data_IF_281406849351
#
_entry.id   IF_281406849351
#
_cell.length_a   1.000
_cell.length_b   1.000
_cell.length_c   1.000
_cell.angle_alpha   90.00
_cell.angle_beta   90.00
_cell.angle_gamma   90.00
#
_symmetry.space_group_name_H-M   'P 1'
#
loop_
_entity.id
_entity.type
_entity.pdbx_description
1 polymer ?
#
# COMPACT_ATOMS: atom_id res chain seq x y z
N UNK A 1 -0.70 -26.93 -0.10
CA UNK A 1 -1.20 -25.64 -0.51
C UNK A 1 -0.27 -24.63 -0.29
N UNK A 2 -0.16 -24.10 -1.29
CA UNK A 2 0.24 -22.28 -1.00
C UNK A 2 0.08 -21.51 0.38
N UNK A 3 0.55 -21.11 0.87
CA UNK A 3 0.54 -19.94 2.27
C UNK A 3 0.09 -18.92 1.60
N UNK A 4 -1.02 -17.94 2.17
CA UNK A 4 -1.67 -17.40 1.85
C UNK A 4 -0.21 -15.90 2.25
N UNK A 5 0.28 -15.15 2.07
CA UNK A 5 0.72 -13.87 2.27
C UNK A 5 0.06 -12.43 2.40
N UNK A 6 -0.71 -12.48 1.35
CA UNK A 6 -1.24 -10.50 1.38
C UNK A 6 -2.55 -10.71 1.30
N UNK A 7 -3.41 -9.77 1.61
CA UNK A 7 -4.77 -9.73 1.65
C UNK A 7 -5.01 -8.54 0.61
N UNK A 8 -6.49 -8.38 0.04
CA UNK A 8 -6.37 -7.42 -0.13
C UNK A 8 -7.70 -6.65 0.45
N UNK A 9 -7.73 -5.41 0.40
CA UNK A 9 -8.88 -4.58 1.76
C UNK A 9 -10.14 -5.41 1.67
N UNK A 10 -10.83 -6.20 0.84
CA UNK A 10 -11.81 -6.51 0.51
C UNK A 10 -11.81 -7.85 0.81
N UNK A 11 -10.48 -8.24 0.80
CA UNK A 11 -10.29 -9.64 1.28
C UNK A 11 -10.14 -9.68 3.18
N UNK A 12 -10.62 -8.81 3.64
CA UNK A 12 -10.20 -8.98 5.21
C UNK A 12 -11.11 -7.85 5.99
N UNK A 13 -11.40 -7.94 7.22
CA UNK A 13 -12.50 -7.43 8.34
C UNK A 13 -11.41 -6.95 9.70
N UNK A 14 -12.08 -7.13 9.95
CA UNK A 14 -11.99 -6.42 11.51
C UNK A 14 -11.09 -7.44 12.85
N UNK A 15 -11.74 -8.77 12.49
CA UNK A 15 -11.53 -9.84 13.10
C UNK A 15 -10.30 -10.17 12.79
N UNK A 16 -9.60 -9.97 11.77
CA UNK A 16 -8.41 -10.71 11.15
C UNK A 16 -7.06 -9.60 11.85
N UNK A 17 -7.37 -9.45 12.86
CA UNK A 17 -5.92 -8.24 13.07
C UNK A 17 -4.84 -8.94 13.81
N UNK A 18 -4.94 -9.91 13.96
CA UNK A 18 -4.01 -11.06 14.18
C UNK A 18 -2.79 -11.18 13.08
N UNK A 19 -3.92 -11.15 11.95
CA UNK A 19 -2.97 -11.99 10.53
C UNK A 19 -2.91 -10.24 9.90
N UNK A 20 -3.69 -9.09 10.17
CA UNK A 20 -3.72 -8.04 9.21
C UNK A 20 -2.45 -7.02 9.73
N UNK A 21 -2.44 -7.20 11.09
CA UNK A 21 -2.27 -6.21 12.18
C UNK A 21 -3.54 -5.03 12.82
N UNK A 22 -3.18 -3.86 13.39
CA UNK A 22 -4.84 -3.33 13.54
C UNK A 22 -4.81 -2.44 12.62
N UNK A 23 -3.67 -1.79 12.06
CA UNK A 23 -4.27 -0.51 10.87
C UNK A 23 -4.44 -1.62 9.12
N UNK A 24 -4.47 -2.54 9.30
CA UNK A 24 -4.47 -3.29 7.94
C UNK A 24 -6.17 -4.25 8.37
N UNK A 25 -6.44 -4.66 9.32
CA UNK A 25 -7.82 -5.09 9.91
C UNK A 25 -9.05 -4.02 10.15
N UNK A 26 -8.19 -2.95 10.28
CA UNK A 26 -9.24 -1.46 10.55
C UNK A 26 -9.84 -1.26 8.90
N UNK A 27 -8.63 -1.37 7.98
CA UNK A 27 -8.94 -0.64 6.61
C UNK A 27 -9.50 -1.62 5.98
N UNK A 28 -9.56 -3.14 6.24
CA UNK A 28 -10.43 -3.78 5.59
C UNK A 28 -11.79 -3.65 6.28
N UNK A 29 -11.91 -3.92 7.18
CA UNK A 29 -13.33 -3.56 7.98
C UNK A 29 -13.92 -2.14 7.55
N UNK A 30 -13.14 -0.98 7.08
CA UNK A 30 -13.89 0.29 6.37
C UNK A 30 -13.82 0.09 5.33
N UNK A 31 -13.13 -0.36 4.05
CA UNK A 31 -13.95 -0.84 3.08
C UNK A 31 -14.42 -1.84 2.85
N UNK A 32 -15.29 -2.80 3.74
CA UNK A 32 -16.24 -3.20 3.74
C UNK A 32 -17.56 -2.99 4.32
N UNK A 33 -17.67 -1.69 5.28
CA UNK A 33 -18.57 -0.98 5.62
C UNK A 33 -18.91 0.23 4.24
N UNK A 34 -18.20 0.47 4.02
CA UNK A 34 -18.16 1.69 2.66
C UNK A 34 -18.73 0.72 1.84
N UNK A 35 -18.41 -0.11 0.84
CA UNK A 35 -18.63 -0.96 0.15
C UNK A 35 -19.85 -1.21 -0.09
N UNK A 36 -20.71 -1.62 1.76
CA UNK A 36 -21.89 -2.09 2.09
C UNK A 36 -23.02 -1.14 1.60
N UNK A 37 -22.75 0.41 2.58
CA UNK A 37 -22.92 1.37 2.49
C UNK A 37 -23.25 2.35 1.20
N UNK A 38 -22.55 2.51 0.63
CA UNK A 38 -21.95 3.28 -0.52
C UNK A 38 -21.53 2.55 -2.25
N UNK A 39 -21.83 1.56 -2.26
CA UNK A 39 -21.42 0.80 -3.67
C UNK A 39 -20.40 1.33 -4.82
N UNK A 40 -20.84 2.56 -4.87
CA UNK A 40 -20.78 3.18 -6.24
C UNK A 40 -19.73 4.38 -5.85
N UNK A 41 -19.23 4.48 -4.26
CA UNK A 41 -18.52 5.75 -3.88
C UNK A 41 -18.03 5.02 -2.62
N UNK A 42 -16.46 4.40 -2.32
CA UNK A 42 -16.23 3.89 -1.39
C UNK A 42 -14.72 4.89 -1.69
N UNK A 43 -15.28 5.81 -0.17
CA UNK A 43 -13.99 6.65 -0.10
C UNK A 43 -12.37 6.00 0.49
N UNK A 44 -12.44 4.43 0.80
CA UNK A 44 -11.57 4.26 1.20
C UNK A 44 -10.55 3.85 0.10
N UNK A 45 -9.23 4.40 -0.36
CA UNK A 45 -8.45 3.41 -1.86
C UNK A 45 -8.33 2.07 -1.33
N UNK A 46 -8.28 1.84 -3.04
CA UNK A 46 -7.57 0.55 -3.22
C UNK A 46 -6.17 0.29 -2.05
N UNK A 47 -6.41 -1.27 -1.64
CA UNK A 47 -4.71 -1.67 -1.04
C UNK A 47 -4.81 -2.95 -0.96
N UNK A 48 -3.65 -3.39 -0.13
CA UNK A 48 -3.80 -4.72 0.04
C UNK A 48 -2.64 -4.46 1.32
N UNK A 49 -2.83 -5.69 2.46
CA UNK A 49 -1.26 -5.84 3.29
C UNK A 49 -0.88 -6.66 3.31
N UNK A 50 0.49 -7.07 3.32
CA UNK A 50 0.93 -7.87 3.55
C UNK A 50 0.92 -8.61 4.93
N UNK A 51 0.76 -9.83 5.28
CA UNK A 51 0.45 -10.40 6.53
C UNK A 51 1.31 -10.31 7.55
N UNK A 52 1.34 -10.25 9.24
CA UNK A 52 1.93 -10.84 10.13
C UNK A 52 2.99 -12.26 9.78
N UNK A 53 2.53 -13.43 9.18
CA UNK A 53 3.06 -14.45 8.45
C UNK A 53 4.07 -14.26 8.15
N UNK A 54 3.83 -13.20 6.38
CA UNK A 54 5.10 -13.02 5.95
C UNK A 54 5.77 -12.59 6.65
N UNK A 55 6.08 -11.30 7.53
CA UNK A 55 6.94 -10.70 8.56
C UNK A 55 7.71 -11.68 9.63
N UNK A 56 6.64 -13.24 9.76
CA UNK A 56 7.61 -13.97 10.51
C UNK A 56 8.77 -14.72 9.92
N UNK A 57 8.17 -15.12 8.61
CA UNK A 57 8.34 -15.92 7.64
C UNK A 57 9.48 -15.17 7.09
N UNK A 58 9.72 -13.60 6.79
CA UNK A 58 10.62 -12.92 6.63
C UNK A 58 12.39 -12.44 7.50
N UNK A 59 11.89 -13.45 8.87
CA UNK A 59 12.48 -13.23 9.88
C UNK A 59 13.38 -14.56 10.37
N UNK A 60 12.37 -15.63 9.89
CA UNK A 60 13.16 -17.28 9.90
C UNK A 60 13.96 -17.55 8.53
N UNK A 61 13.63 -17.18 7.47
CA UNK A 61 14.64 -16.83 6.54
C UNK A 61 15.85 -15.99 6.68
N UNK A 62 16.11 -15.73 7.72
CA UNK A 62 17.30 -14.87 7.93
C UNK A 62 16.60 -13.47 7.59
N UNK A 63 16.25 -12.57 7.89
CA UNK A 63 15.72 -11.58 7.23
C UNK A 63 15.86 -11.14 5.62
N UNK A 64 15.21 -12.51 4.68
CA UNK A 64 14.96 -12.37 3.42
C UNK A 64 13.44 -12.70 2.92
N UNK A 65 13.30 -11.72 1.89
CA UNK A 65 11.71 -11.81 1.08
C UNK A 65 12.01 -13.47 0.56
N UNK A 66 11.51 -14.34 0.61
CA UNK A 66 11.76 -15.60 -0.34
C UNK A 66 10.46 -15.30 -1.60
N UNK A 67 11.30 -16.26 -2.60
CA UNK A 67 10.56 -15.95 -3.91
C UNK A 67 9.01 -16.43 -3.82
N UNK A 68 8.42 -16.99 -2.83
CA UNK A 68 6.99 -16.89 -3.01
C UNK A 68 6.24 -15.49 -2.10
N UNK A 69 6.77 -15.19 -1.09
CA UNK A 69 6.44 -13.93 -0.70
C UNK A 69 6.70 -12.90 -1.94
N UNK A 70 7.69 -12.52 -2.60
CA UNK A 70 8.06 -11.81 -3.66
C UNK A 70 6.97 -11.88 -5.02
N UNK A 71 6.43 -13.31 -5.31
CA UNK A 71 6.02 -13.35 -6.45
C UNK A 71 4.53 -13.02 -6.21
N UNK A 72 3.74 -13.40 -4.36
CA UNK A 72 2.63 -12.75 -4.14
C UNK A 72 2.46 -11.37 -4.18
N UNK A 73 3.49 -10.39 -3.90
CA UNK A 73 3.10 -9.37 -3.63
C UNK A 73 3.12 -8.65 -5.05
N UNK A 74 3.90 -8.79 -6.16
CA UNK A 74 4.00 -9.09 -7.54
C UNK A 74 2.42 -8.81 -8.29
N UNK A 75 1.90 -10.20 -7.81
CA UNK A 75 0.43 -10.28 -8.17
C UNK A 75 -0.26 -9.50 -7.79
N UNK A 76 -0.56 -9.14 -6.34
CA UNK A 76 -1.04 -8.17 -5.76
C UNK A 76 -1.08 -7.08 -5.80
N UNK A 77 0.04 -6.17 -6.43
CA UNK A 77 0.50 -4.89 -7.23
C UNK A 77 -0.33 -4.27 -8.68
N UNK A 78 -0.58 -6.04 -9.43
CA UNK A 78 -0.59 -6.09 -10.50
C UNK A 78 -2.37 -6.37 -10.33
N UNK A 79 -2.62 -6.67 -9.48
CA UNK A 79 -4.56 -6.87 -8.48
C UNK A 79 -4.69 -5.35 -8.68
N UNK A 80 -3.86 -4.32 -8.15
CA UNK A 80 -4.30 -2.88 -7.51
C UNK A 80 -4.43 -2.50 -8.94
N UNK A 81 -3.60 -2.48 -9.78
CA UNK A 81 -3.00 -1.76 -10.98
C UNK A 81 -4.51 -1.68 -12.25
N UNK A 82 -4.71 -3.01 -11.66
CA UNK A 82 -6.14 -3.45 -12.44
C UNK A 82 -7.63 -2.64 -12.21
N UNK A 83 -7.67 -2.92 -10.47
CA UNK A 83 -8.87 -2.11 -9.80
C UNK A 83 -8.85 -0.68 -9.79
N UNK A 84 -7.61 -0.17 -9.90
CA UNK A 84 -7.71 1.31 -9.77
C UNK A 84 -7.76 1.64 -11.61
N UNK A 85 -6.94 1.13 -12.26
CA UNK A 85 -6.62 1.59 -13.52
C UNK A 85 -5.64 2.65 -13.90
N UNK A 86 -4.40 2.59 -12.89
CA UNK A 86 -3.50 3.06 -12.98
C UNK A 86 -2.52 2.08 -12.85
N UNK A 87 -1.19 2.71 -13.63
CA UNK A 87 0.13 2.23 -13.17
C UNK A 87 1.17 2.36 -12.43
N UNK A 88 2.32 1.78 -11.75
CA UNK A 88 3.56 2.23 -11.53
C UNK A 88 4.38 2.75 -12.37
N UNK A 89 4.79 3.91 -12.13
CA UNK A 89 5.77 4.17 -13.43
C UNK A 89 5.73 5.18 -14.20
N UNK A 90 3.54 5.14 -14.48
CA UNK A 90 3.06 5.49 -16.15
C UNK A 90 3.50 6.94 -16.10
N UNK A 91 3.45 7.29 -17.03
CA UNK A 91 4.04 8.93 -17.20
C UNK A 91 2.61 9.58 -17.46
N UNK A 92 1.40 8.52 -17.63
CA UNK A 92 -0.14 9.54 -17.68
C UNK A 92 -0.83 9.32 -16.74
N UNK A 93 -0.99 8.00 -16.14
CA UNK A 93 -1.90 7.75 -15.29
C UNK A 93 -1.06 7.47 -14.26
N UNK A 94 -0.18 7.77 -13.28
CA UNK A 94 0.64 6.90 -12.33
C UNK A 94 0.06 6.02 -11.19
N UNK A 95 0.06 5.25 -10.86
CA UNK A 95 -0.07 4.85 -9.50
C UNK A 95 0.78 5.17 -8.20
N UNK A 96 0.18 5.72 -7.17
CA UNK A 96 1.03 5.91 -6.35
C UNK A 96 0.61 6.01 -4.84
N UNK A 97 1.07 4.66 -4.14
CA UNK A 97 1.07 4.68 -2.80
C UNK A 97 1.35 5.18 -1.38
N UNK A 98 0.48 4.72 -0.30
CA UNK A 98 1.38 4.71 1.06
C UNK A 98 1.82 3.59 1.30
N UNK A 99 2.78 3.22 1.71
CA UNK A 99 3.24 1.98 2.27
C UNK A 99 3.43 2.09 4.06
N UNK A 100 2.64 1.32 4.62
CA UNK A 100 2.46 1.67 5.92
C UNK A 100 3.32 0.50 6.94
N UNK A 101 3.77 0.82 7.91
CA UNK A 101 3.83 -0.40 8.33
C UNK A 101 3.58 -0.42 9.92
N UNK A 102 3.04 -1.78 10.01
CA UNK A 102 1.88 -1.78 11.15
C UNK A 102 2.23 -2.96 12.30
N UNK A 103 1.46 -3.08 13.41
CA UNK A 103 1.40 -3.90 14.46
C UNK A 103 -0.12 -4.00 15.19
N UNK A 104 0.25 -5.46 15.63
CA UNK A 104 -0.75 -6.01 16.39
C UNK A 104 -1.29 -4.74 17.85
N UNK A 105 -0.54 -3.94 18.27
CA UNK A 105 -0.12 -3.09 19.09
C UNK A 105 0.38 -1.98 18.80
N UNK A 106 -0.63 -0.83 17.83
CA UNK A 106 -0.15 0.02 17.24
C UNK A 106 0.35 1.75 18.22
N UNK A 107 0.92 2.32 18.69
CA UNK A 107 1.75 3.23 18.95
C UNK A 107 2.14 4.30 18.18
N UNK A 108 1.80 5.97 18.52
CA UNK A 108 2.41 7.05 17.76
C UNK A 108 4.10 6.87 18.14
N UNK A 109 4.12 7.06 16.35
CA UNK A 109 5.71 7.32 16.07
C UNK A 109 6.52 6.17 15.90
N UNK A 110 5.63 4.88 16.46
CA UNK A 110 6.47 3.88 16.51
C UNK A 110 6.91 2.70 15.00
N UNK A 111 6.63 3.13 14.31
CA UNK A 111 6.58 2.65 12.65
C UNK A 111 6.42 3.55 11.99
N UNK A 112 7.56 3.54 10.73
CA UNK A 112 7.33 4.20 9.25
C UNK A 112 6.18 4.61 8.45
N UNK A 113 5.95 5.11 7.91
CA UNK A 113 5.42 5.03 6.81
C UNK A 113 5.81 6.47 5.52
N UNK A 114 5.93 5.83 4.61
CA UNK A 114 6.66 6.14 3.18
C UNK A 114 5.24 6.52 2.59
N UNK A 115 5.45 8.07 1.95
CA UNK A 115 3.85 8.55 1.33
C UNK A 115 4.43 8.42 -0.32
N UNK A 116 3.58 8.44 -1.09
CA UNK A 116 3.90 8.50 -2.69
C UNK A 116 4.71 7.91 -3.18
N UNK A 117 5.11 6.40 -2.88
CA UNK A 117 5.50 5.60 -3.38
C UNK A 117 4.75 5.45 -4.80
N UNK A 118 5.82 5.02 -5.85
CA UNK A 118 6.12 5.07 -6.95
C UNK A 118 5.92 6.56 -8.07
N UNK A 119 7.05 7.90 -7.10
CA UNK A 119 7.22 8.99 -7.66
C UNK A 119 8.62 9.08 -8.08
N UNK A 120 9.05 9.16 -9.71
CA UNK A 120 10.09 9.57 -10.66
C UNK A 120 10.11 10.52 -10.93
N UNK A 121 10.97 11.33 -11.58
CA UNK A 121 10.93 12.45 -12.29
C UNK A 121 10.24 12.72 -13.52
N UNK A 122 9.96 11.59 -14.07
CA UNK A 122 8.70 11.70 -15.11
C UNK A 122 7.38 11.73 -14.23
N UNK A 123 6.77 11.33 -13.12
CA UNK A 123 5.84 11.29 -12.70
C UNK A 123 5.46 12.45 -12.36
N UNK A 124 6.70 13.16 -11.34
CA UNK A 124 6.42 14.44 -10.84
C UNK A 124 5.90 15.29 -11.73
N UNK A 125 6.71 15.01 -13.23
CA UNK A 125 6.55 16.24 -14.48
C UNK A 125 5.06 15.95 -14.92
N UNK A 126 4.43 15.29 -14.57
CA UNK A 126 3.07 14.85 -15.16
C UNK A 126 2.36 15.16 -14.22
N UNK A 127 2.54 14.87 -12.89
CA UNK A 127 1.84 15.60 -11.31
C UNK A 127 1.75 17.17 -11.57
N UNK A 128 3.07 17.96 -12.23
CA UNK A 128 3.19 19.29 -12.22
C UNK A 128 2.48 19.89 -13.18
N UNK A 129 2.25 19.47 -14.65
CA UNK A 129 1.66 19.81 -15.31
C UNK A 129 -0.25 19.45 -15.47
N UNK A 130 -0.50 18.58 -14.88
CA UNK A 130 -1.82 17.77 -14.46
C UNK A 130 -2.41 18.67 -12.72
N UNK A 131 -1.50 19.10 -12.15
CA UNK A 131 -1.81 19.98 -11.13
C UNK A 131 -2.24 21.45 -11.10
N UNK A 132 -1.43 21.73 -12.68
CA UNK A 132 -0.84 23.27 -12.52
C UNK A 132 0.18 23.61 -11.37
N UNK A 133 0.52 23.30 -10.54
CA UNK A 133 1.56 23.46 -9.32
C UNK A 133 2.20 22.35 -9.42
N UNK A 134 3.99 22.64 -9.82
CA UNK A 134 5.12 22.65 -9.85
C UNK A 134 5.39 22.57 -8.66
N UNK A 135 5.50 23.36 -7.76
CA UNK A 135 6.17 23.69 -6.29
C UNK A 135 5.45 21.97 -5.64
N UNK A 136 3.92 21.97 -5.58
CA UNK A 136 3.72 21.08 -5.05
C UNK A 136 4.23 19.60 -5.17
N UNK A 137 3.97 19.72 -6.42
CA UNK A 137 4.20 18.31 -7.24
C UNK A 137 6.11 17.94 -6.80
N UNK A 138 7.23 18.68 -7.04
CA UNK A 138 8.24 18.53 -5.98
C UNK A 138 8.16 18.65 -4.58
N UNK A 139 7.52 19.19 -3.89
CA UNK A 139 7.65 18.97 -2.60
C UNK A 139 7.36 17.36 -2.71
N UNK A 140 6.40 17.50 -2.85
CA UNK A 140 6.07 15.44 -2.66
C UNK A 140 6.59 14.68 -2.97
N UNK A 141 7.79 14.96 -4.30
CA UNK A 141 8.72 14.17 -4.76
C UNK A 141 9.71 14.23 -3.67
N UNK A 142 10.61 15.69 -3.40
CA UNK A 142 11.38 15.79 -2.08
C UNK A 142 10.93 15.22 -0.86
N UNK A 143 9.50 15.15 -0.34
CA UNK A 143 9.43 14.36 1.27
C UNK A 143 9.64 12.91 0.72
N UNK A 144 9.03 12.14 -0.49
CA UNK A 144 8.90 10.93 -1.15
C UNK A 144 10.71 10.31 -0.73
N UNK A 145 11.77 10.92 -1.19
CA UNK A 145 13.36 10.84 -1.45
C UNK A 145 13.75 10.95 -0.18
N UNK A 146 12.90 11.85 0.96
CA UNK A 146 13.80 11.79 2.29
C UNK A 146 13.45 10.63 2.91
N UNK A 147 11.91 10.29 3.13
CA UNK A 147 11.39 9.14 3.28
C UNK A 147 11.74 8.04 3.50
N UNK A 148 12.35 7.60 1.90
CA UNK A 148 12.48 6.32 1.14
C UNK A 148 13.90 6.73 1.84
N UNK A 149 15.04 7.43 1.51
CA UNK A 149 16.53 7.18 2.10
C UNK A 149 17.03 7.31 3.70
N UNK A 150 15.69 7.66 4.65
CA UNK A 150 16.03 7.44 5.75
C UNK A 150 15.64 5.59 6.49
#
# INVERSE_FOLDING_TARGET
MAKKYCYLFTEGNASMREILGGKGANLAEMTNIFKEKFPDRNPVPQGFTISTEACTQYYEDGRKINDDIQAEIMEYIVKMEEITGKKFGDKENPLLVSVRSGARASMPGMMDTILNLGLNEDVVETMAAKSGNARWAYDCYRRFIQMYSD
#
